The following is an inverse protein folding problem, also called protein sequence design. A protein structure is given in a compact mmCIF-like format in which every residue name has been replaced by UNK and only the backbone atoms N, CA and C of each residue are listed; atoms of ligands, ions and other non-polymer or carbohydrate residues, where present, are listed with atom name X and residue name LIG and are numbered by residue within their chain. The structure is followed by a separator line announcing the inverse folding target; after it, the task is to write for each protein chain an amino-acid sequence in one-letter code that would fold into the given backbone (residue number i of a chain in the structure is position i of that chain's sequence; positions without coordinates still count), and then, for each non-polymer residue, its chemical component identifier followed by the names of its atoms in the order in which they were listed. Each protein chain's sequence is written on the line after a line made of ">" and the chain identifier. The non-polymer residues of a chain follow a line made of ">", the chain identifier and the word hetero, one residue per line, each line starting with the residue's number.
data_IF_118241438617
#
_entry.id   IF_118241438617
#
_cell.length_a   1.000
_cell.length_b   1.000
_cell.length_c   1.000
_cell.angle_alpha   90.00
_cell.angle_beta   90.00
_cell.angle_gamma   90.00
#
_symmetry.space_group_name_H-M   'P 1'
#
loop_
_entity.id
_entity.type
_entity.pdbx_description
1 polymer ?
#
# COMPACT_ATOMS: atom_id res chain seq x y z
N UNK A 1 -8.11 -6.27 7.33
CA UNK A 1 -8.91 -4.76 6.63
C UNK A 1 -7.91 -3.83 6.74
N UNK A 2 -7.25 -3.42 6.03
CA UNK A 2 -6.12 -1.89 5.80
C UNK A 2 -7.41 -0.83 6.77
N UNK A 3 -7.38 -0.41 7.99
CA UNK A 3 -7.85 0.12 8.54
C UNK A 3 -7.52 1.82 8.41
N UNK A 4 -7.47 1.70 6.50
CA UNK A 4 -6.31 3.13 6.73
C UNK A 4 -7.38 4.33 6.61
N UNK A 5 -7.65 5.65 7.16
CA UNK A 5 -8.35 6.10 7.41
C UNK A 5 -7.91 7.44 5.87
N UNK A 6 -8.61 7.17 4.80
CA UNK A 6 -8.25 8.08 3.68
C UNK A 6 -8.46 9.80 3.62
N UNK A 7 -9.53 10.00 4.52
CA UNK A 7 -9.69 11.13 4.72
C UNK A 7 -10.36 11.90 6.08
N UNK A 8 -10.25 12.71 6.76
CA UNK A 8 -11.29 13.48 7.55
C UNK A 8 -12.13 14.15 6.82
N UNK A 9 -13.72 13.55 7.32
CA UNK A 9 -14.55 14.44 6.90
C UNK A 9 -15.17 15.38 7.94
N UNK A 10 -16.02 16.57 7.19
CA UNK A 10 -16.35 17.38 8.47
C UNK A 10 -17.93 17.33 8.53
N UNK A 11 -18.50 16.81 7.85
CA UNK A 11 -19.86 16.62 8.24
C UNK A 11 -19.91 15.22 7.53
N UNK A 12 -21.13 14.11 7.82
CA UNK A 12 -21.08 12.68 7.40
C UNK A 12 -22.92 12.78 7.67
N UNK A 13 -23.77 12.35 5.83
CA UNK A 13 -25.27 11.93 6.69
C UNK A 13 -25.10 10.62 6.18
N UNK A 14 -25.65 10.19 6.77
CA UNK A 14 -26.56 8.49 6.57
C UNK A 14 -27.92 8.66 6.76
N UNK A 15 -28.51 7.98 5.41
CA UNK A 15 -29.76 7.96 5.26
C UNK A 15 -29.92 6.49 5.11
N UNK A 16 -30.62 6.30 6.05
CA UNK A 16 -31.80 4.77 5.83
C UNK A 16 -32.93 4.75 5.50
N UNK A 17 -33.31 4.22 4.54
CA UNK A 17 -34.77 4.18 4.01
C UNK A 17 -35.64 3.12 4.33
N UNK A 18 -36.45 2.42 4.49
CA UNK A 18 -37.33 1.32 4.30
C UNK A 18 -38.63 2.14 3.14
N UNK A 19 -38.00 0.66 2.13
CA UNK A 19 -40.11 1.09 1.44
C UNK A 19 -40.57 0.03 2.03
N UNK A 20 -42.17 0.46 1.46
CA UNK A 20 -43.22 -0.43 1.99
C UNK A 20 -44.14 -0.80 0.76
N UNK A 21 -44.92 -2.07 0.93
CA UNK A 21 -45.96 -1.92 -0.27
C UNK A 21 -47.12 -1.68 0.44
N UNK A 22 -48.07 -1.08 -0.15
CA UNK A 22 -49.58 -0.83 0.28
C UNK A 22 -50.67 -2.06 0.18
N UNK A 23 -51.32 -2.84 1.34
CA UNK A 23 -51.80 -3.87 1.07
C UNK A 23 -52.99 -3.60 1.31
N UNK A 24 -54.33 -3.33 -0.01
CA UNK A 24 -55.39 -3.45 0.23
C UNK A 24 -56.14 -4.56 0.79
N UNK A 25 -56.71 -4.52 1.56
CA UNK A 25 -57.61 -5.33 2.59
C UNK A 25 -59.09 -4.36 2.55
N UNK A 26 -60.06 -5.40 1.79
CA UNK A 26 -61.57 -4.89 1.96
C UNK A 26 -61.66 -4.62 3.45
N UNK A 27 -61.14 -5.14 4.99
CA UNK A 27 -61.66 -5.04 6.23
C UNK A 27 -60.55 -3.98 6.57
N UNK A 28 -59.85 -3.08 5.88
CA UNK A 28 -59.06 -2.16 6.46
C UNK A 28 -59.61 -0.74 6.58
N UNK A 29 -60.78 -0.55 6.14
CA UNK A 29 -61.84 0.75 6.07
C UNK A 29 -60.92 1.53 4.79
N UNK A 30 -61.23 2.95 5.91
CA UNK A 30 -60.50 4.02 4.88
C UNK A 30 -58.92 4.26 5.26
N UNK A 31 -58.48 2.88 5.81
CA UNK A 31 -56.52 3.27 6.29
C UNK A 31 -56.11 2.54 5.17
N UNK A 32 -55.16 2.48 4.72
CA UNK A 32 -54.15 2.23 4.07
C UNK A 32 -53.29 1.30 5.26
N UNK A 33 -53.07 0.04 4.82
CA UNK A 33 -52.27 -0.99 5.48
C UNK A 33 -50.36 -1.12 5.04
N UNK A 34 -49.10 -0.72 5.37
CA UNK A 34 -48.46 -1.16 4.43
C UNK A 34 -47.62 -2.21 5.54
N UNK A 35 -46.79 -3.56 4.27
CA UNK A 35 -45.92 -3.95 5.23
C UNK A 35 -44.35 -3.36 4.47
N UNK A 36 -43.33 -3.79 5.31
CA UNK A 36 -42.05 -3.30 5.49
C UNK A 36 -41.66 -3.89 4.40
N UNK A 37 -41.07 -3.49 3.48
CA UNK A 37 -40.67 -4.15 2.14
C UNK A 37 -38.64 -3.88 2.31
N UNK A 38 -37.95 -3.45 1.15
CA UNK A 38 -36.55 -3.36 1.04
C UNK A 38 -35.79 -2.57 2.13
N UNK A 39 -34.76 -2.81 2.80
CA UNK A 39 -34.47 -1.61 3.64
C UNK A 39 -32.69 -1.32 2.52
N UNK A 40 -32.29 0.14 2.75
CA UNK A 40 -31.64 0.50 2.03
C UNK A 40 -31.03 1.55 2.61
N UNK A 41 -29.62 1.58 2.83
CA UNK A 41 -28.91 2.77 3.59
C UNK A 41 -27.62 3.76 1.77
N UNK A 42 -27.31 4.51 2.13
CA UNK A 42 -26.61 5.59 2.19
C UNK A 42 -25.90 6.53 2.35
N UNK A 43 -24.64 6.67 2.69
CA UNK A 43 -23.57 7.48 3.32
C UNK A 43 -23.37 8.49 2.11
N UNK A 44 -23.12 9.90 2.38
CA UNK A 44 -22.43 10.99 2.02
C UNK A 44 -21.63 11.96 2.44
N UNK A 45 -20.69 11.88 2.67
CA UNK A 45 -19.35 12.68 3.16
C UNK A 45 -19.55 13.63 2.62
N UNK A 46 -19.22 15.26 3.31
CA UNK A 46 -18.66 16.23 3.06
C UNK A 46 -17.51 17.05 3.46
N UNK A 47 -16.78 18.35 2.56
CA UNK A 47 -15.91 18.76 3.28
C UNK A 47 -14.56 17.67 3.71
N UNK A 48 -14.24 16.69 2.75
CA UNK A 48 -12.98 15.97 2.94
C UNK A 48 -11.81 17.04 3.08
N UNK A 49 -10.99 16.51 3.95
CA UNK A 49 -10.05 17.67 4.34
C UNK A 49 -8.71 16.57 4.09
N UNK A 50 -8.40 16.55 2.91
CA UNK A 50 -6.82 16.13 2.46
C UNK A 50 -5.78 17.02 2.94
N UNK A 51 -5.30 16.57 3.98
CA UNK A 51 -4.11 16.94 4.86
C UNK A 51 -3.27 16.68 4.19
N UNK A 52 -2.06 17.73 3.35
CA UNK A 52 -0.73 16.79 3.10
C UNK A 52 0.07 15.68 3.92
N UNK A 53 0.05 14.76 4.33
CA UNK A 53 1.07 14.41 5.30
C UNK A 53 2.11 14.64 4.95
N UNK A 54 2.97 15.42 5.79
CA UNK A 54 4.37 15.41 5.44
C UNK A 54 5.05 14.34 5.81
N UNK A 55 6.05 13.44 5.22
CA UNK A 55 6.75 12.53 5.68
C UNK A 55 7.87 12.94 6.30
N UNK A 56 8.43 12.47 7.72
CA UNK A 56 9.19 12.77 8.35
C UNK A 56 10.60 11.78 8.06
N UNK A 57 10.25 11.26 6.90
CA UNK A 57 11.52 10.30 5.79
C UNK A 57 10.99 9.53 4.74
N UNK A 58 11.46 9.31 4.10
CA UNK A 58 11.61 8.81 2.76
C UNK A 58 12.98 8.12 1.96
N UNK A 59 12.36 6.55 1.74
CA UNK A 59 13.64 5.57 1.67
C UNK A 59 13.45 5.59 -0.16
N UNK A 60 14.43 5.25 -0.40
CA UNK A 60 14.22 4.78 -2.18
C UNK A 60 15.61 3.78 -2.48
N UNK A 61 14.86 2.63 -3.35
CA UNK A 61 16.20 1.63 -3.86
C UNK A 61 15.80 1.65 -5.10
N UNK A 62 17.25 1.64 -5.64
CA UNK A 62 16.94 1.79 -6.92
C UNK A 62 17.95 0.17 -7.35
N UNK A 63 17.07 -0.33 -8.16
CA UNK A 63 18.10 -1.39 -9.14
C UNK A 63 17.81 -1.23 -10.26
N UNK A 64 19.52 -1.95 -10.48
CA UNK A 64 19.96 -2.02 -12.06
C UNK A 64 20.51 -3.22 -12.73
N UNK A 65 19.14 -3.77 -13.59
CA UNK A 65 19.70 -4.94 -14.08
C UNK A 65 21.06 -5.52 -15.18
N UNK A 66 21.01 -6.49 -15.31
CA UNK A 66 22.16 -6.84 -16.52
C UNK A 66 21.89 -5.46 -17.65
N UNK A 67 22.82 -5.04 -17.94
CA UNK A 67 22.84 -3.93 -19.29
C UNK A 67 23.47 -4.64 -20.67
N UNK A 68 24.34 -5.90 -20.55
CA UNK A 68 25.23 -6.65 -21.38
C UNK A 68 26.61 -5.55 -21.95
N UNK A 69 27.07 -4.78 -21.08
CA UNK A 69 28.05 -3.91 -20.88
C UNK A 69 29.26 -4.64 -20.10
N UNK A 70 30.27 -4.57 -19.91
CA UNK A 70 31.72 -5.01 -19.44
C UNK A 70 31.77 -4.21 -17.76
N UNK A 71 30.36 -2.99 -17.68
CA UNK A 71 30.80 -2.28 -16.17
C UNK A 71 29.30 -2.64 -15.89
N UNK A 72 29.12 -2.46 -14.64
CA UNK A 72 27.89 -2.88 -13.89
C UNK A 72 27.85 -1.12 -13.47
N UNK A 73 26.43 -1.31 -13.99
CA UNK A 73 25.41 0.24 -13.25
C UNK A 73 25.44 -0.12 -11.65
N UNK A 74 25.73 0.35 -10.62
CA UNK A 74 25.85 0.58 -9.40
C UNK A 74 24.37 0.94 -8.83
N UNK A 75 23.38 -0.38 -8.31
CA UNK A 75 22.15 0.22 -7.63
C UNK A 75 22.97 0.56 -5.96
N UNK A 76 21.92 1.29 -5.70
CA UNK A 76 21.54 1.93 -4.71
C UNK A 76 20.51 1.65 -3.66
N UNK A 77 20.80 2.81 -2.57
CA UNK A 77 20.19 2.71 -1.51
C UNK A 77 19.74 4.15 -0.69
N UNK A 78 18.42 4.97 -0.68
CA UNK A 78 19.01 6.29 0.25
C UNK A 78 18.03 5.95 1.36
N UNK A 79 18.38 6.04 2.25
CA UNK A 79 17.63 6.76 3.33
C UNK A 79 17.02 7.84 3.65
N UNK A 80 16.37 7.67 5.00
CA UNK A 80 15.31 8.62 5.40
C UNK A 80 16.35 10.68 5.21
N UNK A 81 17.49 9.94 5.45
CA UNK A 81 18.79 11.59 5.18
C UNK A 81 19.26 12.17 3.94
N UNK A 82 18.63 11.57 3.49
CA UNK A 82 19.09 11.33 2.03
C UNK A 82 21.03 10.94 1.83
N UNK A 83 21.56 10.21 2.60
CA UNK A 83 22.50 9.67 2.62
C UNK A 83 21.77 8.50 1.79
N UNK A 84 23.34 8.06 0.69
CA UNK A 84 23.35 7.06 -0.34
C UNK A 84 24.56 6.23 -0.13
N UNK A 85 24.00 4.27 -0.23
CA UNK A 85 25.11 3.73 0.10
C UNK A 85 24.83 2.68 -1.60
N UNK A 86 25.94 2.33 -2.25
CA UNK A 86 25.79 1.84 -3.65
C UNK A 86 26.75 0.54 -4.05
N UNK A 87 25.89 -0.60 -4.34
CA UNK A 87 26.49 -1.70 -4.78
C UNK A 87 26.99 -2.08 -6.06
N UNK A 88 27.66 -2.60 -6.46
CA UNK A 88 27.75 -2.85 -8.28
C UNK A 88 28.26 -4.80 -7.93
N UNK A 89 28.15 -5.44 -6.81
CA UNK A 89 28.15 -6.95 -6.55
C UNK A 89 26.92 -7.74 -7.27
N UNK A 90 27.03 -8.76 -7.90
CA UNK A 90 26.03 -9.47 -8.59
C UNK A 90 25.24 -10.21 -7.48
N UNK A 91 24.03 -10.22 -7.71
CA UNK A 91 22.94 -10.89 -6.79
C UNK A 91 21.94 -9.98 -6.04
N UNK A 92 21.91 -9.85 -4.99
CA UNK A 92 20.43 -9.86 -4.12
C UNK A 92 21.80 -9.10 -3.20
N UNK A 93 21.42 -7.83 -2.77
CA UNK A 93 22.10 -6.96 -1.87
C UNK A 93 20.98 -6.37 -1.21
N UNK A 94 21.43 -6.59 0.12
CA UNK A 94 20.46 -5.87 1.81
C UNK A 94 20.91 -5.19 2.23
N UNK A 95 20.31 -3.75 2.74
CA UNK A 95 20.91 -3.08 4.38
C UNK A 95 19.57 -2.97 5.02
N UNK A 96 20.11 -2.51 6.46
CA UNK A 96 19.05 -2.47 7.55
C UNK A 96 19.03 -1.30 7.50
N UNK A 97 18.00 -0.51 7.94
CA UNK A 97 17.59 0.84 8.15
C UNK A 97 16.92 1.02 9.38
N UNK A 98 17.22 2.12 10.02
CA UNK A 98 16.02 2.51 11.65
C UNK A 98 14.64 2.19 11.08
N UNK A 99 13.83 1.85 11.90
CA UNK A 99 12.47 1.73 11.82
C UNK A 99 11.88 3.36 13.01
N UNK A 100 12.51 3.94 13.20
CA UNK A 100 12.45 5.26 13.70
C UNK A 100 12.72 6.40 12.63
N UNK A 101 12.55 7.91 12.86
CA UNK A 101 12.80 9.18 12.38
C UNK A 101 14.47 9.90 12.65
N UNK A 102 14.88 9.85 12.14
CA UNK A 102 14.88 10.01 10.48
C UNK A 102 15.49 9.15 9.46
N UNK A 103 15.30 7.42 10.00
CA UNK A 103 15.37 6.49 9.33
C UNK A 103 17.24 5.75 8.60
N UNK A 104 17.77 6.14 9.62
CA UNK A 104 18.61 5.95 9.17
C UNK A 104 19.61 5.11 8.89
N UNK A 105 20.52 4.44 8.02
CA UNK A 105 21.18 3.38 7.55
C UNK A 105 22.10 2.83 9.12
N UNK A 106 21.52 1.68 9.28
CA UNK A 106 22.41 0.86 10.67
C UNK A 106 23.78 0.24 10.14
N UNK A 107 23.71 -0.36 9.10
CA UNK A 107 24.61 -0.82 8.33
C UNK A 107 25.83 0.41 7.93
N UNK A 108 26.72 0.41 7.84
CA UNK A 108 27.86 0.54 6.77
C UNK A 108 28.40 0.31 5.13
N UNK A 109 27.90 -0.73 4.93
CA UNK A 109 27.77 -1.58 3.87
C UNK A 109 26.76 -2.23 3.42
N UNK A 110 26.68 -3.02 2.16
CA UNK A 110 25.55 -4.05 1.85
C UNK A 110 25.65 -5.27 2.51
N UNK A 111 24.95 -6.85 2.77
CA UNK A 111 25.20 -7.25 2.82
C UNK A 111 24.86 -8.20 1.51
N UNK A 112 25.34 -9.33 1.25
CA UNK A 112 25.52 -9.18 -0.43
C UNK A 112 25.72 -10.74 -0.40
N UNK A 113 24.79 -11.38 -1.94
CA UNK A 113 24.28 -12.78 -1.95
C UNK A 113 24.61 -12.91 -3.28
N UNK A 114 25.34 -14.19 -3.84
CA UNK A 114 25.11 -14.29 -5.37
C UNK A 114 24.18 -14.81 -5.50
N UNK A 115 23.14 -15.15 -5.22
CA UNK A 115 22.01 -16.03 -5.68
C UNK A 115 21.71 -16.80 -7.17
N UNK A 116 22.34 -15.93 -8.06
CA UNK A 116 22.54 -16.13 -9.67
C UNK A 116 23.29 -17.48 -9.62
N UNK A 117 24.40 -17.60 -8.63
CA UNK A 117 25.77 -18.73 -9.14
C UNK A 117 25.12 -19.73 -7.83
N UNK A 118 24.72 -19.34 -6.69
CA UNK A 118 24.25 -20.31 -5.79
C UNK A 118 23.02 -19.55 -5.45
N UNK A 119 21.82 -20.02 -5.87
CA UNK A 119 20.32 -19.96 -5.66
C UNK A 119 20.17 -20.63 -3.65
N UNK A 120 20.98 -20.83 -3.06
CA UNK A 120 20.70 -21.25 -1.59
C UNK A 120 19.71 -19.99 -0.61
N UNK A 121 18.62 -20.47 -0.40
CA UNK A 121 17.39 -19.31 0.91
C UNK A 121 18.50 -19.07 1.97
N UNK A 122 18.49 -20.25 2.69
CA UNK A 122 18.99 -20.26 3.74
C UNK A 122 19.47 -18.57 4.32
N UNK A 123 20.78 -18.47 3.71
CA UNK A 123 21.33 -16.92 4.03
C UNK A 123 20.60 -15.79 4.26
N UNK A 124 19.76 -15.38 3.28
CA UNK A 124 19.11 -14.44 3.10
C UNK A 124 17.82 -14.58 3.74
N UNK A 125 16.86 -15.96 4.24
CA UNK A 125 16.17 -16.21 5.17
C UNK A 125 16.46 -16.04 6.51
N UNK A 126 17.73 -16.37 6.77
CA UNK A 126 18.64 -16.13 8.31
C UNK A 126 18.57 -14.29 8.67
N UNK A 127 18.94 -13.78 7.20
CA UNK A 127 19.20 -12.63 7.74
C UNK A 127 18.04 -11.63 7.67
N UNK A 128 16.59 -11.89 7.00
CA UNK A 128 15.65 -12.12 7.20
C UNK A 128 14.67 -12.05 8.60
N UNK A 129 15.03 -13.04 9.24
CA UNK A 129 14.29 -13.01 10.60
C UNK A 129 15.30 -12.64 11.63
N UNK A 130 16.33 -12.81 11.78
CA UNK A 130 17.46 -11.80 12.32
C UNK A 130 17.46 -10.52 12.63
N UNK A 131 16.69 -9.83 11.85
CA UNK A 131 16.70 -8.26 11.39
C UNK A 131 14.99 -7.85 11.47
N UNK A 132 13.80 -8.84 12.89
CA UNK A 132 12.20 -8.22 12.23
C UNK A 132 12.31 -6.85 12.45
N UNK A 133 12.83 -6.08 13.71
CA UNK A 133 13.12 -4.58 13.97
C UNK A 133 13.31 -3.49 13.74
N UNK A 134 13.87 -3.77 12.21
CA UNK A 134 14.07 -2.67 11.49
C UNK A 134 13.50 -3.25 10.23
N UNK A 135 13.68 -1.91 9.34
CA UNK A 135 13.39 -1.94 8.11
C UNK A 135 14.17 -2.32 7.12
N UNK A 136 14.21 -2.97 6.03
CA UNK A 136 15.36 -3.57 5.10
C UNK A 136 14.92 -3.23 3.73
N UNK A 137 15.73 -2.83 3.13
CA UNK A 137 15.61 -2.78 2.02
C UNK A 137 17.02 -3.26 0.89
N UNK A 138 16.78 -3.37 -0.15
CA UNK A 138 17.10 -4.86 -1.08
C UNK A 138 17.35 -4.26 -2.10
N UNK A 139 18.00 -4.42 -3.40
CA UNK A 139 18.76 -4.06 -4.38
C UNK A 139 19.31 -5.27 -5.05
N UNK A 140 18.51 -5.76 -6.35
CA UNK A 140 19.64 -6.45 -6.86
C UNK A 140 20.30 -6.16 -8.04
N UNK A 141 21.60 -6.51 -8.03
CA UNK A 141 22.59 -5.92 -9.25
C UNK A 141 22.94 -7.12 -10.19
N UNK A 142 22.56 -6.51 -11.88
CA UNK A 142 23.02 -7.57 -12.98
C UNK A 142 22.21 -8.87 -12.99
N UNK A 143 22.08 -9.93 -11.91
CA UNK A 143 21.66 -11.17 -12.00
C UNK A 143 21.54 -11.53 -11.28
N UNK A 144 20.34 -12.34 -10.55
CA UNK A 144 19.43 -13.15 -9.58
C UNK A 144 18.65 -14.17 -9.97
N UNK A 145 18.40 -14.93 -8.56
CA UNK A 145 17.24 -15.85 -8.98
C UNK A 145 16.77 -15.47 -6.96
N UNK A 146 15.98 -16.12 -7.40
CA UNK A 146 14.46 -15.43 -6.79
C UNK A 146 13.68 -16.82 -6.14
N UNK A 147 13.92 -17.35 -5.28
CA UNK A 147 13.44 -19.08 -5.18
C UNK A 147 12.23 -18.61 -4.25
N UNK A 148 11.25 -19.89 -3.99
CA UNK A 148 9.92 -19.57 -3.33
C UNK A 148 10.26 -19.31 -1.88
N UNK A 149 11.64 -20.27 -1.01
CA UNK A 149 11.64 -19.60 -0.12
C UNK A 149 12.27 -18.43 0.72
N UNK A 150 13.09 -17.77 -0.41
CA UNK A 150 13.53 -16.38 -0.03
C UNK A 150 11.80 -15.77 -0.24
N UNK A 151 10.68 -15.83 -1.22
CA UNK A 151 9.45 -15.28 -1.55
C UNK A 151 9.19 -15.30 -0.16
N UNK A 152 8.89 -17.04 0.37
CA UNK A 152 8.05 -16.80 1.49
C UNK A 152 8.56 -16.26 2.75
N UNK A 153 10.24 -15.77 3.04
CA UNK A 153 10.47 -15.17 3.88
C UNK A 153 10.18 -13.70 3.77
N UNK A 154 10.10 -13.26 2.90
CA UNK A 154 9.32 -11.71 2.17
C UNK A 154 8.10 -11.84 2.98
N UNK A 155 7.15 -12.78 2.70
CA UNK A 155 5.34 -12.88 2.74
C UNK A 155 5.39 -13.22 4.21
N UNK A 156 6.16 -14.10 4.98
CA UNK A 156 5.18 -15.14 6.12
C UNK A 156 5.74 -14.55 7.17
N UNK A 157 6.93 -13.56 7.20
CA UNK A 157 7.40 -13.06 8.41
C UNK A 157 7.13 -11.82 8.89
N UNK A 158 5.90 -11.00 8.19
CA UNK A 158 5.54 -10.37 8.42
C UNK A 158 6.02 -9.34 7.66
N UNK A 159 6.84 -9.27 6.58
CA UNK A 159 7.55 -8.24 5.76
C UNK A 159 6.35 -7.79 4.32
N UNK A 160 5.45 -8.44 4.64
CA UNK A 160 4.04 -7.47 3.39
C UNK A 160 4.62 -7.19 2.35
N UNK A 161 5.46 -8.16 1.72
CA UNK A 161 5.71 -7.99 0.02
C UNK A 161 5.91 -9.25 -0.06
N UNK A 162 5.03 -9.51 -1.58
CA UNK A 162 4.99 -10.71 -2.17
C UNK A 162 5.98 -10.66 -3.96
N UNK A 163 6.87 -10.48 -3.75
CA UNK A 163 7.67 -10.53 -5.32
C UNK A 163 7.22 -11.64 -6.05
N UNK A 164 7.29 -11.81 -7.50
CA UNK A 164 7.06 -13.12 -8.38
C UNK A 164 8.37 -14.39 -7.83
N UNK A 165 8.17 -15.48 -8.34
CA UNK A 165 9.14 -16.34 -8.05
C UNK A 165 10.08 -15.96 -9.53
N UNK A 166 11.50 -16.21 -9.47
CA UNK A 166 12.33 -15.87 -10.30
C UNK A 166 13.50 -16.81 -10.65
N UNK A 167 13.57 -17.82 -11.52
CA UNK A 167 14.35 -19.08 -11.51
C UNK A 167 15.48 -18.52 -11.08
N UNK A 168 15.85 -17.57 -12.64
CA UNK A 168 17.30 -16.96 -12.93
C UNK A 168 16.70 -16.04 -13.44
N UNK A 169 17.38 -14.64 -13.70
CA UNK A 169 17.08 -13.30 -14.54
C UNK A 169 17.79 -12.20 -14.68
N UNK A 170 17.87 -11.31 -15.42
CA UNK A 170 18.98 -10.78 -15.22
C UNK A 170 17.78 -9.09 -15.38
N UNK A 171 16.46 -9.21 -14.38
CA UNK A 171 15.78 -8.27 -14.19
C UNK A 171 16.25 -7.11 -13.13
N UNK A 172 15.66 -6.32 -13.27
CA UNK A 172 16.41 -5.14 -11.95
C UNK A 172 14.74 -5.46 -10.85
N UNK A 173 15.22 -5.68 -9.68
CA UNK A 173 14.63 -5.53 -8.30
C UNK A 173 14.42 -4.76 -7.11
N UNK A 174 14.01 -3.91 -6.66
CA UNK A 174 14.48 -3.53 -5.87
C UNK A 174 13.04 -3.64 -4.55
N UNK A 175 13.11 -4.11 -3.63
CA UNK A 175 12.16 -3.97 -2.66
C UNK A 175 12.59 -3.13 -1.10
N UNK A 176 11.32 -2.72 -0.41
CA UNK A 176 11.59 -1.82 0.67
C UNK A 176 10.26 -2.62 1.75
N UNK A 177 10.83 -3.14 3.06
CA UNK A 177 9.78 -4.33 3.46
C UNK A 177 10.55 -4.02 4.99
N UNK A 178 9.74 -4.32 6.12
CA UNK A 178 10.21 -5.10 7.51
C UNK A 178 8.40 -5.13 8.13
N UNK A 179 8.63 -5.97 9.14
CA UNK A 179 7.34 -5.86 10.35
C UNK A 179 7.21 -4.63 10.84
N UNK A 180 7.91 -3.58 10.84
CA UNK A 180 8.04 -2.29 11.67
C UNK A 180 6.91 -1.09 10.77
N UNK A 181 7.15 -1.39 9.29
CA UNK A 181 6.13 -0.82 8.56
C UNK A 181 5.21 -1.62 8.40
N UNK A 182 3.93 -0.59 7.78
CA UNK A 182 2.34 -1.23 7.91
C UNK A 182 2.44 -1.92 6.26
N UNK A 183 3.12 -1.48 5.06
CA UNK A 183 3.20 -1.81 3.88
C UNK A 183 4.54 -2.27 3.31
N UNK A 184 5.06 -2.98 3.13
CA UNK A 184 5.97 -3.00 2.11
C UNK A 184 5.84 -3.01 0.44
N UNK A 185 6.81 -2.50 -0.11
CA UNK A 185 6.86 -2.45 -1.65
C UNK A 185 7.89 -3.08 -2.48
N UNK A 186 7.64 -3.71 -3.58
CA UNK A 186 8.52 -4.35 -4.62
C UNK A 186 8.23 -3.74 -6.19
N UNK A 187 9.41 -3.29 -6.76
CA UNK A 187 9.50 -3.50 -8.24
C UNK A 187 10.30 -3.74 -8.94
N UNK A 188 9.47 -4.80 -10.05
CA UNK A 188 10.38 -5.25 -10.57
C UNK A 188 9.98 -5.19 -12.60
N UNK A 189 11.45 -5.12 -13.02
CA UNK A 189 11.20 -4.67 -14.43
C UNK A 189 11.70 -6.18 -14.98
N UNK A 190 10.72 -6.32 -15.87
CA UNK A 190 10.75 -7.69 -17.01
C UNK A 190 11.64 -7.33 -17.73
N UNK A 191 12.88 -6.33 -18.06
CA UNK A 191 14.03 -6.62 -19.04
C UNK A 191 15.23 -7.62 -18.19
N UNK A 192 14.83 -8.79 -18.74
CA UNK A 192 15.97 -10.14 -18.99
C UNK A 192 17.49 -9.33 -19.46
N UNK A 193 17.65 -8.10 -20.58
CA UNK A 193 18.91 -7.42 -21.02
C UNK A 193 19.34 -8.08 -22.19
N UNK A 194 18.66 -9.54 -22.39
CA UNK A 194 19.76 -10.68 -23.53
C UNK A 194 19.59 -9.49 -24.96
N UNK A 195 18.62 -8.27 -25.15
CA UNK A 195 18.56 -8.29 -26.45
C UNK A 195 18.98 -6.51 -26.32
N UNK A 196 18.76 -5.53 -25.16
CA UNK A 196 19.18 -4.43 -25.09
C UNK A 196 20.40 -4.59 -24.16
N UNK A 197 20.93 -2.93 -24.78
CA UNK A 197 22.25 -2.78 -24.43
C UNK A 197 21.85 -1.65 -22.79
N UNK A 198 20.78 -1.59 -22.42
CA UNK A 198 20.43 -0.40 -21.75
C UNK A 198 19.81 -1.36 -20.59
N UNK A 199 20.16 -1.66 -19.21
CA UNK A 199 19.91 -2.16 -17.99
C UNK A 199 18.54 -1.85 -17.86
N UNK A 200 17.46 -2.44 -16.77
CA UNK A 200 16.37 -2.82 -16.77
C UNK A 200 16.65 -1.85 -15.44
N UNK A 201 15.45 -1.11 -15.23
CA UNK A 201 15.74 0.12 -13.62
C UNK A 201 14.25 -0.37 -12.48
N UNK A 202 14.50 -0.56 -12.05
CA UNK A 202 13.58 -0.52 -10.54
C UNK A 202 13.72 0.07 -9.76
N UNK A 203 12.77 0.65 -9.18
CA UNK A 203 12.75 2.26 -8.33
C UNK A 203 11.40 1.84 -7.48
N UNK A 204 11.92 1.49 -5.98
CA UNK A 204 10.77 1.46 -4.83
C UNK A 204 10.95 2.43 -3.93
N UNK A 205 9.67 3.15 -3.80
CA UNK A 205 9.97 4.28 -2.81
C UNK A 205 8.70 4.13 -1.33
N UNK A 206 9.04 4.57 -0.53
CA UNK A 206 8.30 4.46 0.87
C UNK A 206 8.21 6.25 1.26
N UNK A 207 7.42 6.65 1.38
CA UNK A 207 6.98 7.61 2.30
C UNK A 207 6.92 7.29 3.88
N UNK A 208 7.50 7.68 5.00
CA UNK A 208 7.02 7.37 6.55
C UNK A 208 6.63 8.42 7.35
N UNK A 209 5.71 7.90 8.21
CA UNK A 209 5.88 9.51 8.98
C UNK A 209 5.37 8.14 10.71
N UNK A 210 6.25 8.47 11.29
CA UNK A 210 5.97 7.81 13.05
C UNK A 210 6.28 5.89 12.64
N UNK A 211 6.82 5.30 11.46
CA UNK A 211 7.00 4.33 11.37
C UNK A 211 5.73 3.74 10.19
N UNK A 212 4.54 4.84 9.92
CA UNK A 212 3.59 3.94 9.25
C UNK A 212 4.21 4.45 7.48
N UNK A 213 3.97 3.60 6.48
CA UNK A 213 3.73 4.18 5.24
C UNK A 213 2.72 4.86 4.93
N UNK A 214 3.06 5.75 4.36
CA UNK A 214 1.58 6.97 3.93
C UNK A 214 1.88 7.30 2.57
N UNK A 215 0.72 7.30 1.97
CA UNK A 215 0.35 8.11 0.38
C UNK A 215 0.94 9.30 -0.06
N UNK A 216 1.20 9.68 -1.00
CA UNK A 216 1.71 10.93 -1.66
C UNK A 216 0.52 11.19 -2.90
N UNK A 217 -0.67 10.46 -2.74
CA UNK A 217 -1.38 10.53 -3.38
C UNK A 217 -2.56 9.98 -3.35
N UNK A 218 -3.12 10.60 -2.16
CA UNK A 218 -4.22 10.03 -1.15
C UNK A 218 -5.22 10.66 -1.89
N UNK A 219 -5.48 11.51 -2.85
CA UNK A 219 -6.67 11.96 -3.99
C UNK A 219 -6.63 10.54 -5.17
N UNK A 220 -5.76 10.17 -5.35
CA UNK A 220 -5.44 9.71 -6.58
C UNK A 220 -6.29 8.20 -6.10
N UNK A 221 -5.40 7.62 -5.02
CA UNK A 221 -5.99 6.26 -4.13
C UNK A 221 -7.64 6.58 -4.00
N UNK A 222 -8.39 7.65 -2.97
CA UNK A 222 -9.29 7.64 -2.91
C UNK A 222 -10.21 7.54 -4.04
N UNK A 223 -9.82 8.82 -5.54
CA UNK A 223 -10.50 8.14 -6.76
C UNK A 223 -10.86 6.99 -7.40
N UNK A 224 -9.86 5.80 -6.69
CA UNK A 224 -9.33 4.54 -7.58
C UNK A 224 -10.32 3.69 -6.37
N UNK A 225 -11.13 4.22 -5.31
CA UNK A 225 -12.56 3.17 -4.65
C UNK A 225 -13.54 3.49 -5.43
N UNK A 226 -13.63 4.54 -6.28
CA UNK A 226 -15.23 4.89 -7.34
C UNK A 226 -15.63 3.06 -7.87
N UNK A 227 -16.98 3.05 -7.89
CA UNK A 227 -17.59 1.29 -8.13
C UNK A 227 -16.89 -0.11 -7.54
N UNK A 228 -15.75 0.27 -6.49
CA UNK A 228 -15.21 -1.07 -6.07
C UNK A 228 -16.16 -0.80 -4.32
N UNK A 229 -16.39 -2.02 -3.99
CA UNK A 229 -16.68 -2.97 -2.60
C UNK A 229 -16.12 -2.50 -1.61
N UNK A 230 -16.28 -1.96 -0.96
CA UNK A 230 -15.56 -1.71 0.41
C UNK A 230 -16.60 -2.47 1.86
N UNK A 231 -16.17 -2.18 3.05
CA UNK A 231 -16.36 -2.40 4.50
C UNK A 231 -16.41 -0.94 4.63
N UNK A 232 -17.31 -0.42 5.23
CA UNK A 232 -17.45 0.48 5.48
C UNK A 232 -17.79 0.82 6.96
N UNK A 233 -16.90 1.60 7.71
CA UNK A 233 -17.15 1.62 9.13
C UNK A 233 -17.38 2.90 9.39
N UNK A 234 -18.60 3.35 9.97
CA UNK A 234 -18.30 5.03 10.43
C UNK A 234 -18.83 4.98 12.09
N UNK A 235 -17.71 5.55 12.42
CA UNK A 235 -17.24 6.08 13.77
C UNK A 235 -18.19 7.57 13.99
N UNK A 236 -18.87 7.47 15.25
CA UNK A 236 -19.62 8.93 15.78
C UNK A 236 -18.46 9.46 16.89
N UNK A 237 -18.32 10.62 16.53
CA UNK A 237 -17.30 11.16 17.27
C UNK A 237 -17.73 11.75 18.58
N UNK A 238 -16.99 11.53 19.96
CA UNK A 238 -17.41 11.48 21.02
C UNK A 238 -18.16 10.30 21.66
N UNK A 239 -18.51 9.14 20.64
CA UNK A 239 -18.82 8.04 21.05
C UNK A 239 -17.89 6.80 20.73
N UNK A 240 -16.83 6.50 21.59
CA UNK A 240 -15.86 5.73 20.85
C UNK A 240 -16.39 4.11 20.66
N UNK A 241 -17.54 3.40 21.51
CA UNK A 241 -18.02 2.66 21.20
C UNK A 241 -19.68 2.58 19.81
N UNK A 242 -19.82 3.16 19.21
CA UNK A 242 -21.14 3.46 18.77
C UNK A 242 -20.60 3.53 17.28
N UNK A 243 -20.31 2.92 16.80
CA UNK A 243 -20.65 2.88 15.12
C UNK A 243 -21.41 2.00 14.32
N UNK A 244 -21.49 1.85 13.49
CA UNK A 244 -22.32 2.18 12.04
C UNK A 244 -21.45 1.07 10.78
N UNK A 245 -21.65 -0.14 10.93
CA UNK A 245 -20.81 -1.27 9.96
C UNK A 245 -21.38 -1.87 8.72
N UNK A 246 -21.03 -1.75 7.74
CA UNK A 246 -21.71 -2.01 6.38
C UNK A 246 -21.20 -2.42 5.49
N UNK A 247 -21.17 -3.16 4.58
CA UNK A 247 -20.95 -3.41 2.92
C UNK A 247 -21.57 -2.18 2.24
N UNK A 248 -20.80 -1.49 1.14
CA UNK A 248 -21.20 -0.27 0.25
C UNK A 248 -20.16 -0.35 -0.89
N UNK A 249 -20.94 0.38 -1.79
CA UNK A 249 -20.15 0.29 -3.34
C UNK A 249 -19.96 2.23 -2.85
N UNK A 250 -18.87 2.11 -3.28
CA UNK A 250 -18.48 3.85 -3.56
C UNK A 250 -18.95 4.05 -4.93
N UNK A 251 -19.95 4.70 -4.71
CA UNK A 251 -20.89 5.71 -6.15
C UNK A 251 -20.01 6.87 -6.96
N UNK A 252 -19.67 7.60 -6.30
CA UNK A 252 -18.91 8.68 -6.51
C UNK A 252 -17.82 9.27 -5.94
N UNK A 253 -17.01 9.66 -6.25
CA UNK A 253 -16.08 10.76 -5.24
C UNK A 253 -15.85 12.01 -6.09
N UNK A 254 -16.07 12.81 -5.77
CA UNK A 254 -15.82 14.27 -6.42
C UNK A 254 -14.94 15.43 -5.95
N UNK A 255 -14.08 16.01 -6.07
CA UNK A 255 -13.09 17.25 -5.85
C UNK A 255 -13.49 18.68 -6.52
N UNK A 256 -13.57 19.12 -5.52
CA UNK A 256 -13.63 20.73 -5.63
C UNK A 256 -12.95 21.60 -5.19
N UNK A 257 -12.10 22.04 -6.68
CA UNK A 257 -11.32 23.56 -6.41
C UNK A 257 -11.68 24.39 -6.37
N UNK A 258 -11.16 25.38 -5.41
CA UNK A 258 -11.42 27.15 -5.90
C UNK A 258 -9.87 27.35 -5.55
N UNK A 259 -9.56 29.04 -6.48
CA UNK A 259 -8.37 29.24 -6.38
C UNK A 259 -8.64 30.08 -4.84
N UNK A 260 -7.26 29.54 -4.16
CA UNK A 260 -7.51 29.88 -2.67
C UNK A 260 -8.09 29.59 -1.69
N UNK A 261 -8.43 28.21 -1.78
CA UNK A 261 -9.40 27.42 -1.15
C UNK A 261 -8.66 26.03 -0.60
N UNK A 262 -8.75 25.37 -0.11
CA UNK A 262 -8.62 24.05 0.42
C UNK A 262 -9.11 22.99 -0.24
N UNK A 263 -8.73 22.18 -1.12
CA UNK A 263 -9.13 21.35 -1.59
C UNK A 263 -10.07 20.04 -0.68
N UNK A 264 -11.42 20.48 -1.08
CA UNK A 264 -12.51 19.88 -1.19
C UNK A 264 -12.83 18.59 -1.51
N UNK A 265 -13.04 17.42 -0.79
CA UNK A 265 -13.41 16.47 -1.43
C UNK A 265 -14.98 15.77 -0.89
N UNK A 266 -15.79 14.84 -1.45
CA UNK A 266 -16.99 14.27 -1.05
C UNK A 266 -16.91 12.76 -1.40
N UNK A 267 -17.15 11.89 -0.96
CA UNK A 267 -17.68 10.48 -0.99
C UNK A 267 -19.22 10.49 -1.44
N UNK A 268 -19.65 9.45 -1.86
CA UNK A 268 -20.84 9.26 -1.91
C UNK A 268 -21.52 7.32 -1.76
N UNK A 269 -21.55 6.96 -1.06
CA UNK A 269 -21.88 5.38 -0.47
C UNK A 269 -22.92 5.27 -0.76
N UNK A 270 -23.32 3.57 -1.49
CA UNK A 270 -24.48 3.38 -1.56
C UNK A 270 -24.36 1.53 -1.02
N UNK A 271 -25.04 1.37 0.16
CA UNK A 271 -25.22 0.13 0.99
C UNK A 271 -25.28 -1.19 -0.06
N UNK A 272 -25.13 -2.15 0.19
CA UNK A 272 -25.41 -3.29 -0.45
C UNK A 272 -25.34 -4.78 0.25
N UNK A 273 -25.46 -4.40 1.63
CA UNK A 273 -25.89 -5.25 3.04
C UNK A 273 -26.63 -4.85 3.83
N UNK A 274 -27.14 -5.31 5.22
CA UNK A 274 -27.15 -4.78 6.02
C UNK A 274 -26.18 -3.91 6.74
N UNK A 275 -26.33 -2.77 7.43
CA UNK A 275 -25.91 -1.34 8.36
C UNK A 275 -25.85 -1.81 9.85
N UNK A 276 -25.23 -2.69 10.29
CA UNK A 276 -24.96 -2.92 11.85
C UNK A 276 -24.47 -2.17 12.70
#
# INVERSE_FOLDING_TARGET
>A
MDDTAIAAAKSCTINIAASTIPTASPISGSWESHIPARKSWSVKTSHLLFTPIVPDGKITAVSYGFNGASQRTPSYIVDGTGRSIQTITRGISAIRISNTPPYTFIDNAFTTWDTYSDPDAAPIVNYMDSNRDCIIALVCTDAFALTQDMVAAFTNTGKNVTPPILTSGRHALSIICGNVISKGVYTLTDNDGKTDSVAGVAISEVFLRAGNVISQTPMRDAALLAGKNLSLRIEIMGFPYDYLEGRAICKQFEVASSVNSLLKGSFEFQGTGPLE
#
